data_IF_651601174987
#
_entry.id   IF_651601174987
#
_cell.length_a   1.000
_cell.length_b   1.000
_cell.length_c   1.000
_cell.angle_alpha   90.00
_cell.angle_beta   90.00
_cell.angle_gamma   90.00
#
_symmetry.space_group_name_H-M   'P 1'
#
loop_
_entity.id
_entity.type
_entity.pdbx_description
1 polymer ?
#
# COMPACT_ATOMS: atom_id res chain seq x y z
N UNK A 1 -8.23 26.15 10.53
CA UNK A 1 -6.98 26.43 10.35
C UNK A 1 -6.19 25.20 10.66
N UNK A 2 -6.39 24.56 11.53
CA UNK A 2 -5.46 23.19 11.73
C UNK A 2 -6.24 22.01 10.59
N UNK A 3 -7.48 22.13 10.59
CA UNK A 3 -7.96 21.08 9.55
C UNK A 3 -7.59 21.25 8.66
N UNK A 4 -7.55 22.26 7.33
CA UNK A 4 -7.18 22.49 6.17
C UNK A 4 -5.39 22.10 6.41
N UNK A 5 -4.63 22.49 7.20
CA UNK A 5 -3.40 21.92 7.10
C UNK A 5 -3.25 20.48 6.86
N UNK A 6 -3.87 20.13 7.87
CA UNK A 6 -4.12 18.52 8.46
C UNK A 6 -4.69 17.97 6.66
N UNK A 7 -5.56 18.47 6.29
CA UNK A 7 -6.16 17.61 4.68
C UNK A 7 -5.14 18.18 3.42
N UNK A 8 -4.51 19.25 3.52
CA UNK A 8 -3.24 19.35 2.61
C UNK A 8 -1.84 18.32 3.06
N UNK A 9 -1.57 18.02 4.05
CA UNK A 9 -0.69 17.38 4.44
C UNK A 9 -0.89 15.88 3.83
N UNK A 10 -2.33 15.55 4.08
CA UNK A 10 -3.02 14.18 3.30
C UNK A 10 -3.43 13.78 1.77
N UNK A 11 -3.73 14.65 1.35
CA UNK A 11 -3.33 15.02 -0.40
C UNK A 11 -2.16 14.57 -0.70
N UNK A 12 -1.35 15.31 0.11
CA UNK A 12 0.02 14.89 0.04
C UNK A 12 0.57 13.37 -0.09
N UNK A 13 0.21 12.93 0.95
CA UNK A 13 0.58 11.38 1.74
C UNK A 13 -0.32 10.97 0.55
N UNK A 14 -1.04 10.58 0.52
CA UNK A 14 -1.77 10.01 -0.94
C UNK A 14 -1.24 10.44 -2.40
N UNK A 15 -1.25 11.07 -2.64
CA UNK A 15 0.24 11.43 -3.69
C UNK A 15 1.34 10.68 -3.47
N UNK A 16 1.92 10.67 -2.66
CA UNK A 16 3.22 9.80 -1.99
C UNK A 16 3.13 8.25 -1.86
N UNK A 17 2.23 8.19 -1.62
CA UNK A 17 1.77 6.19 -1.51
C UNK A 17 1.42 5.62 -3.37
N UNK A 18 0.60 6.48 -3.84
CA UNK A 18 0.36 6.68 -5.42
C UNK A 18 1.53 6.50 -6.22
N UNK A 19 2.43 7.58 -5.43
CA UNK A 19 3.38 7.46 -6.59
C UNK A 19 4.72 6.20 -5.98
N UNK A 20 4.29 6.20 -4.79
CA UNK A 20 5.48 4.44 -4.72
C UNK A 20 4.81 3.65 -5.14
N UNK A 21 3.32 3.36 -5.07
CA UNK A 21 2.77 1.87 -5.66
C UNK A 21 2.71 1.88 -7.18
N UNK A 22 3.05 3.17 -8.11
CA UNK A 22 3.85 3.15 -9.45
C UNK A 22 4.86 2.75 -9.64
N UNK A 23 5.83 2.83 -9.21
CA UNK A 23 6.83 2.66 -8.71
C UNK A 23 7.26 1.07 -8.54
N UNK A 24 6.79 -0.09 -7.79
CA UNK A 24 6.57 -1.24 -7.40
C UNK A 24 5.75 -1.73 -8.99
N UNK A 25 4.97 -1.31 -9.35
CA UNK A 25 3.98 -1.69 -10.50
C UNK A 25 4.79 -1.16 -11.82
N UNK A 26 5.75 -0.47 -12.06
CA UNK A 26 6.43 -0.41 -13.24
C UNK A 26 7.37 -1.16 -12.89
N UNK A 27 8.34 -1.84 -11.69
CA UNK A 27 9.24 -2.99 -11.91
C UNK A 27 9.97 -2.85 -10.87
N UNK A 28 9.93 -1.85 -10.13
CA UNK A 28 10.27 -1.67 -8.60
C UNK A 28 9.79 -2.63 -7.48
N UNK A 29 9.51 -3.78 -7.73
CA UNK A 29 8.60 -5.16 -6.90
C UNK A 29 9.82 -5.73 -6.41
N UNK A 30 11.02 -5.17 -5.63
CA UNK A 30 11.46 -5.66 -4.64
C UNK A 30 10.63 -5.59 -3.40
N UNK A 31 10.85 -6.83 -2.63
CA UNK A 31 10.31 -7.63 -1.49
C UNK A 31 10.17 -6.01 -0.32
N UNK A 32 11.34 -5.53 -0.27
CA UNK A 32 11.65 -4.48 0.86
C UNK A 32 10.51 -2.99 0.17
N UNK A 33 10.52 -2.68 -0.80
CA UNK A 33 9.31 -2.15 -1.30
C UNK A 33 7.77 -2.34 -1.35
N UNK A 34 7.60 -3.39 -1.54
CA UNK A 34 6.04 -4.08 -1.30
C UNK A 34 6.10 -4.17 0.43
N UNK A 35 6.61 -4.47 1.06
CA UNK A 35 6.92 -4.34 2.60
C UNK A 35 6.40 -3.21 3.40
N UNK A 36 7.46 -1.89 2.86
CA UNK A 36 7.45 -0.71 2.83
C UNK A 36 6.19 0.10 2.75
N UNK A 37 5.30 -0.26 1.55
CA UNK A 37 4.25 -0.06 1.08
C UNK A 37 3.20 -0.42 1.79
N UNK A 38 3.38 -1.75 2.54
CA UNK A 38 2.24 -2.08 3.02
C UNK A 38 2.00 -1.52 3.85
N UNK A 39 2.87 -1.55 4.88
CA UNK A 39 2.99 -1.06 6.24
C UNK A 39 2.71 0.24 6.06
N UNK A 40 3.24 1.39 5.24
CA UNK A 40 2.48 2.70 5.00
C UNK A 40 1.24 3.19 4.17
N UNK A 41 0.58 1.90 3.70
CA UNK A 41 -0.38 2.02 3.67
C UNK A 41 -1.65 1.44 4.78
N UNK A 42 -1.10 0.82 5.24
CA UNK A 42 -1.98 0.56 6.69
C UNK A 42 -1.99 1.77 8.02
N UNK A 43 -0.81 2.22 7.54
CA UNK A 43 -0.72 3.58 8.94
C UNK A 43 -1.48 4.77 7.66
N UNK A 44 -1.56 4.99 6.88
CA UNK A 44 -2.24 6.02 6.02
C UNK A 44 -3.85 6.06 6.17
N UNK A 45 -4.25 4.63 5.85
CA UNK A 45 -5.38 4.09 5.90
C UNK A 45 -5.81 4.53 7.66
N UNK A 46 -5.06 4.17 8.60
CA UNK A 46 -5.45 4.34 9.80
C UNK A 46 -5.75 6.10 10.10
N UNK A 47 -4.60 6.86 9.83
CA UNK A 47 -4.73 7.96 10.53
C UNK A 47 -5.89 8.74 9.53
N UNK A 48 -6.68 8.40 8.35
CA UNK A 48 -7.48 8.90 7.66
C UNK A 48 -8.57 8.92 8.33
N UNK A 49 -8.81 7.41 8.83
CA UNK A 49 -10.20 7.31 10.09
C UNK A 49 -9.68 7.95 11.11
N UNK A 50 -8.40 8.02 11.71
CA UNK A 50 -8.64 9.14 12.79
C UNK A 50 -8.75 10.44 12.59
N UNK A 51 -8.50 11.33 11.68
CA UNK A 51 -8.82 12.62 11.31
C UNK A 51 -10.01 12.92 10.62
N UNK A 52 -10.44 12.28 9.88
CA UNK A 52 -11.92 12.49 9.06
C UNK A 52 -13.18 11.87 9.67
N UNK A 53 -14.10 12.58 9.85
CA UNK A 53 -15.24 12.32 10.26
C UNK A 53 -16.04 12.35 9.16
N UNK A 54 -15.96 12.70 7.75
CA UNK A 54 -16.48 12.60 7.32
C UNK A 54 -17.27 10.99 6.44
N UNK A 55 -18.67 10.85 6.62
CA UNK A 55 -19.01 9.82 6.42
C UNK A 55 -18.89 9.09 5.20
N UNK A 56 -18.44 9.63 4.40
CA UNK A 56 -18.84 8.59 2.55
C UNK A 56 -17.17 8.37 2.47
N UNK A 57 -16.02 9.13 3.33
CA UNK A 57 -14.98 8.83 2.73
C UNK A 57 -14.65 7.63 4.17
N UNK A 58 -15.21 7.76 5.17
CA UNK A 58 -14.82 6.69 6.36
C UNK A 58 -15.58 5.01 5.50
N UNK A 59 -16.72 5.66 4.90
CA UNK A 59 -16.72 4.02 3.78
C UNK A 59 -16.30 3.21 2.73
N UNK A 60 -16.03 4.62 1.94
CA UNK A 60 -15.01 3.96 0.88
C UNK A 60 -13.70 3.91 1.35
N UNK A 61 -13.40 3.87 2.61
CA UNK A 61 -11.91 3.75 3.00
C UNK A 61 -11.90 2.35 3.78
N UNK A 62 -12.91 2.03 4.29
CA UNK A 62 -12.72 0.18 4.14
C UNK A 62 -12.89 -0.50 3.35
N UNK A 63 -13.22 -0.27 1.67
CA UNK A 63 -13.03 -0.62 0.42
C UNK A 63 -11.27 -0.77 0.30
N UNK A 64 -10.65 -0.22 0.98
CA UNK A 64 -8.79 -0.12 0.45
C UNK A 64 -8.64 -1.42 0.88
N UNK A 65 -8.11 -2.46 -0.19
CA UNK A 65 -7.66 -3.74 0.08
C UNK A 65 -6.21 -3.79 1.30
N UNK A 66 -6.55 -4.40 2.45
CA UNK A 66 -5.00 -4.01 3.58
C UNK A 66 -4.11 -5.28 2.86
N UNK A 67 -3.14 -4.76 2.20
CA UNK A 67 -1.91 -5.09 1.86
C UNK A 67 -1.23 -5.97 3.14
N UNK A 68 -1.35 -7.03 3.10
CA UNK A 68 -0.31 -7.70 4.32
C UNK A 68 1.05 -8.76 3.60
N UNK A 69 2.14 -7.56 3.09
CA UNK A 69 3.39 -8.63 2.80
C UNK A 69 4.45 -8.29 3.50
N UNK A 70 4.99 -9.53 3.79
CA UNK A 70 6.54 -9.62 4.86
C UNK A 70 7.53 -10.05 3.80
N UNK A 71 8.58 -9.65 4.12
CA UNK A 71 9.33 -10.15 2.85
C UNK A 71 9.81 -11.72 3.43
N UNK A 72 9.93 -12.63 2.91
CA UNK A 72 10.71 -13.78 2.82
C UNK A 72 12.14 -14.03 3.48
N UNK A 73 12.74 -14.00 4.83
CA UNK A 73 14.50 -14.15 4.92
C UNK A 73 14.59 -15.77 4.94
N UNK A 74 15.69 -15.71 3.81
CA UNK A 74 16.01 -16.88 3.26
C UNK A 74 16.99 -17.28 4.48
N UNK A 75 17.19 -18.25 4.91
CA UNK A 75 18.32 -19.02 5.73
C UNK A 75 19.43 -20.11 4.91
N UNK A 76 20.27 -19.64 5.65
CA UNK A 76 21.92 -20.29 4.99
C UNK A 76 21.58 -21.68 4.58
N UNK A 77 20.70 -22.18 6.10
CA UNK A 77 20.34 -23.90 6.36
C UNK A 77 19.85 -24.41 4.73
N UNK A 78 18.97 -23.60 4.32
CA UNK A 78 17.68 -23.66 3.78
C UNK A 78 18.09 -24.29 1.88
N UNK A 79 19.74 -24.08 1.89
CA UNK A 79 20.49 -23.60 0.36
C UNK A 79 21.11 -25.62 0.30
N UNK A 80 21.15 -26.06 1.64
CA UNK A 80 21.33 -27.04 1.52
C UNK A 80 20.51 -28.32 1.01
N UNK A 81 18.96 -28.37 0.62
CA UNK A 81 17.89 -28.56 0.58
C UNK A 81 17.73 -28.47 -0.80
N UNK A 82 18.41 -28.98 -1.75
CA UNK A 82 18.07 -28.23 -3.38
C UNK A 82 16.81 -28.73 -3.95
N UNK A 83 16.13 -29.59 -3.95
CA UNK A 83 14.82 -29.50 -4.35
C UNK A 83 13.44 -28.79 -3.77
N UNK A 84 13.62 -28.79 -2.35
CA UNK A 84 13.11 -28.17 -1.63
C UNK A 84 13.08 -26.48 -1.79
N UNK A 85 14.31 -26.11 -1.98
CA UNK A 85 14.36 -24.48 -2.44
C UNK A 85 13.56 -23.79 -3.37
N UNK A 86 13.47 -24.90 -4.53
CA UNK A 86 12.50 -24.17 -5.71
C UNK A 86 11.43 -24.00 -4.87
N UNK A 87 10.70 -24.60 -4.25
CA UNK A 87 9.32 -24.43 -3.90
C UNK A 87 9.17 -23.19 -3.44
N UNK A 88 10.45 -23.00 -2.55
CA UNK A 88 10.18 -21.72 -1.94
C UNK A 88 10.20 -20.80 -2.83
N UNK A 89 10.85 -20.65 -3.59
CA UNK A 89 11.40 -19.38 -4.53
C UNK A 89 10.16 -19.30 -5.32
N UNK A 90 9.68 -20.19 -5.84
CA UNK A 90 8.00 -20.45 -6.68
C UNK A 90 6.90 -19.72 -5.69
N UNK A 91 6.63 -20.23 -4.99
CA UNK A 91 6.28 -19.52 -3.59
C UNK A 91 6.00 -18.00 -3.73
N UNK A 92 7.28 -17.69 -2.83
CA UNK A 92 7.56 -16.17 -2.74
C UNK A 92 7.37 -15.48 -4.12
N UNK A 93 7.98 -15.99 -5.39
CA UNK A 93 7.58 -15.09 -6.67
C UNK A 93 5.82 -15.15 -6.86
N UNK A 94 5.09 -15.87 -6.26
CA UNK A 94 3.72 -16.04 -6.74
C UNK A 94 2.96 -14.81 -5.73
N UNK A 95 3.56 -14.83 -3.90
CA UNK A 95 3.08 -14.03 -3.05
C UNK A 95 3.37 -12.93 -3.93
N UNK A 96 4.15 -12.11 -4.33
CA UNK A 96 5.23 -11.08 -4.82
C UNK A 96 4.24 -10.57 -6.01
N UNK A 97 3.76 -11.39 -6.80
CA UNK A 97 3.12 -10.89 -7.91
C UNK A 97 1.75 -10.72 -7.48
N UNK A 98 1.06 -11.06 -6.50
CA UNK A 98 -0.44 -11.06 -5.84
C UNK A 98 0.07 -9.71 -4.76
N UNK A 99 0.75 -9.80 -4.68
CA UNK A 99 0.84 -8.11 -3.77
C UNK A 99 1.06 -7.08 -4.97
N UNK A 100 1.79 -7.42 -5.71
CA UNK A 100 1.75 -5.91 -7.01
C UNK A 100 0.26 -6.15 -7.35
N UNK A 101 -0.42 -6.88 -7.79
CA UNK A 101 -1.53 -6.95 -8.29
C UNK A 101 -2.62 -5.95 -7.23
N UNK A 102 -2.17 -6.35 -5.76
CA UNK A 102 -3.22 -5.63 -5.00
C UNK A 102 -2.91 -4.49 -4.80
N UNK A 103 -1.47 -4.29 -4.72
CA UNK A 103 -1.14 -2.55 -4.90
C UNK A 103 -1.72 -1.87 -6.28
N UNK A 104 -1.53 -2.78 -7.14
CA UNK A 104 -2.22 -1.86 -8.25
C UNK A 104 -3.72 -1.79 -8.17
N UNK A 105 -4.07 -2.21 -7.37
CA UNK A 105 -5.87 -2.23 -7.28
C UNK A 105 -6.00 -0.63 -5.67
N UNK A 106 -5.21 -1.22 -5.30
CA UNK A 106 -5.24 -0.30 -4.14
C UNK A 106 -4.37 1.23 -4.45
N UNK A 107 -3.95 1.84 -5.33
CA UNK A 107 -3.56 3.08 -5.78
C UNK A 107 -4.87 3.20 -6.68
N UNK A 108 -5.01 2.50 -6.92
CA UNK A 108 -6.55 3.01 -8.24
C UNK A 108 -7.84 3.74 -6.83
N UNK A 109 -7.71 3.10 -5.54
CA UNK A 109 -8.83 3.55 -4.28
C UNK A 109 -8.16 4.33 -4.07
N UNK A 110 -7.01 5.00 -3.87
CA UNK A 110 -5.78 5.86 -3.37
C UNK A 110 -6.11 7.20 -4.13
N UNK A 111 -6.03 7.12 -5.34
CA UNK A 111 -6.70 8.19 -6.20
C UNK A 111 -7.87 8.66 -6.10
N UNK A 112 -8.95 7.87 -5.69
CA UNK A 112 -10.22 8.34 -5.43
C UNK A 112 -10.13 8.88 -4.25
N UNK A 113 -9.98 8.40 -3.47
CA UNK A 113 -9.36 9.79 -1.89
C UNK A 113 -8.83 10.71 -2.18
N UNK A 114 -8.17 10.81 -2.95
CA UNK A 114 -7.34 12.09 -3.31
C UNK A 114 -8.31 12.84 -3.68
N UNK A 115 -9.21 12.41 -4.66
CA UNK A 115 -10.59 12.85 -5.15
C UNK A 115 -11.24 13.78 -4.62
N UNK A 116 -11.94 12.74 -3.41
CA UNK A 116 -12.59 13.08 -2.43
C UNK A 116 -12.44 14.29 -1.44
N UNK A 117 -10.90 14.20 -0.79
CA UNK A 117 -10.52 14.98 0.07
C UNK A 117 -9.95 16.49 -0.63
N UNK A 118 -9.59 16.60 -2.20
CA UNK A 118 -10.03 17.66 -2.85
C UNK A 118 -11.33 18.14 -2.73
N UNK A 119 -11.97 17.23 -3.00
CA UNK A 119 -13.66 18.56 -3.18
C UNK A 119 -14.07 18.41 -1.49
N UNK A 120 -13.30 18.09 -0.43
CA UNK A 120 -13.54 18.60 1.04
C UNK A 120 -13.11 19.61 1.00
N UNK A 121 -11.86 20.12 0.84
CA UNK A 121 -11.49 21.38 0.56
C UNK A 121 -12.23 22.45 0.07
N UNK A 122 -12.78 22.14 -0.76
CA UNK A 122 -13.49 23.16 -1.63
C UNK A 122 -12.81 24.07 -2.91
N UNK A 123 -11.61 22.69 -3.80
CA UNK A 123 -10.83 23.29 -4.53
C UNK A 123 -11.32 21.98 -5.77
#
# INVERSE_FOLDING_TARGET
MDQDKSTSLLIRQLRDIQSHADKIVNGDSSSSNIETFSRYSIELVAYVKEKIDTPEILKFIVEIPTINYKKTEIKFWQFLILPLWWLILYKDYQIRNQAVQEIRHSRGKFATLEVMMNDLKGV
#
